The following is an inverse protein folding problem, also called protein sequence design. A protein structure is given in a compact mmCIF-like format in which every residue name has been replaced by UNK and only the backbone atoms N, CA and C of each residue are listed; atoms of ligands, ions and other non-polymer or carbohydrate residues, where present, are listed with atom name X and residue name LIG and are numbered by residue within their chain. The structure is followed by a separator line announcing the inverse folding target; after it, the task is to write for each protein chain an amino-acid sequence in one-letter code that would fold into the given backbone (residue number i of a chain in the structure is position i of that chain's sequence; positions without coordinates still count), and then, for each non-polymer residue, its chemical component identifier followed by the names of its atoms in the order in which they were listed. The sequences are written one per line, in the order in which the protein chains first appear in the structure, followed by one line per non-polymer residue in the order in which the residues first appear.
data_IF_680791460710
#
_entry.id   IF_680791460710
#
_cell.length_a   1.000
_cell.length_b   1.000
_cell.length_c   1.000
_cell.angle_alpha   90.00
_cell.angle_beta   90.00
_cell.angle_gamma   90.00
#
_symmetry.space_group_name_H-M   'P 1'
#
loop_
_entity.id
_entity.type
_entity.pdbx_description
1 polymer ?
#
# COMPACT_ATOMS: atom_id res chain seq x y z
N UNK A 1 33.76 -2.96 6.60
CA UNK A 1 33.10 -2.16 7.72
C UNK A 1 32.06 -1.18 6.78
N UNK A 2 31.25 -1.53 6.81
CA UNK A 2 30.22 -1.01 5.93
C UNK A 2 29.88 0.57 7.11
N UNK A 3 30.54 1.72 6.41
CA UNK A 3 29.94 3.14 7.17
C UNK A 3 27.97 3.52 7.08
N UNK A 4 27.80 2.80 7.75
CA UNK A 4 26.49 3.64 7.82
C UNK A 4 26.20 4.66 8.46
N UNK A 5 26.43 6.03 6.95
CA UNK A 5 26.51 7.45 7.20
C UNK A 5 25.17 7.75 7.39
N UNK A 6 24.84 7.62 9.15
CA UNK A 6 23.36 8.56 9.19
C UNK A 6 23.37 9.38 8.99
N UNK A 7 22.33 9.85 8.06
CA UNK A 7 22.23 10.96 7.16
C UNK A 7 22.02 12.14 8.47
N UNK A 8 22.63 13.08 8.14
CA UNK A 8 22.46 14.45 9.01
C UNK A 8 20.58 14.58 9.39
N UNK A 9 20.33 14.30 10.20
CA UNK A 9 19.38 14.55 11.15
C UNK A 9 18.32 15.42 10.23
N UNK A 10 17.59 14.64 9.37
CA UNK A 10 16.64 15.72 8.53
C UNK A 10 15.83 16.55 9.67
N UNK A 11 15.39 17.41 9.77
CA UNK A 11 14.26 18.12 10.92
C UNK A 11 13.00 17.40 10.82
N UNK A 12 12.98 17.37 9.37
CA UNK A 12 11.67 17.06 9.21
C UNK A 12 11.28 15.61 8.10
N UNK A 13 10.97 14.69 7.90
CA UNK A 13 10.26 13.87 6.90
C UNK A 13 9.29 13.67 6.21
N UNK A 14 9.58 13.99 5.01
CA UNK A 14 9.00 14.49 3.29
C UNK A 14 7.85 13.20 2.95
N UNK A 15 7.01 13.07 3.62
CA UNK A 15 5.73 12.51 3.51
C UNK A 15 4.90 12.40 2.18
N UNK A 16 4.92 11.44 1.31
CA UNK A 16 4.22 11.50 0.01
C UNK A 16 2.82 11.14 0.07
N UNK A 17 1.70 11.70 -0.75
CA UNK A 17 0.88 11.45 -0.50
C UNK A 17 0.18 11.57 -1.92
N UNK A 18 -1.11 10.22 -2.05
CA UNK A 18 -1.34 10.31 -3.25
C UNK A 18 -2.84 10.68 -3.62
N UNK A 19 -3.15 11.79 -2.73
CA UNK A 19 -4.54 12.65 -2.93
C UNK A 19 -4.62 13.80 -2.33
N UNK A 20 -5.44 14.64 -2.69
CA UNK A 20 -5.70 15.50 -1.66
C UNK A 20 -6.59 15.51 -0.36
N UNK A 21 -7.16 14.48 -0.13
CA UNK A 21 -7.47 14.21 0.96
C UNK A 21 -6.37 13.61 1.96
N UNK A 22 -5.09 13.03 1.55
CA UNK A 22 -4.26 12.61 2.22
C UNK A 22 -3.38 13.57 2.78
N UNK A 23 -3.20 14.92 1.39
CA UNK A 23 -2.42 15.92 1.96
C UNK A 23 -2.96 17.16 2.64
N UNK A 24 -4.29 17.10 3.11
CA UNK A 24 -5.45 17.57 4.09
C UNK A 24 -4.59 17.29 5.80
N UNK A 25 -4.68 15.61 5.52
CA UNK A 25 -4.51 14.66 6.48
C UNK A 25 -3.11 15.18 6.95
N UNK A 26 -1.70 14.63 6.28
CA UNK A 26 -0.72 15.62 6.33
C UNK A 26 -0.30 16.68 6.78
N UNK A 27 -0.64 17.80 6.28
CA UNK A 27 -0.97 19.12 6.43
C UNK A 27 -0.96 19.75 8.64
N UNK A 28 -2.30 18.67 8.70
CA UNK A 28 -3.10 18.92 10.09
C UNK A 28 -1.39 17.55 10.78
N UNK A 29 -0.91 17.17 10.50
CA UNK A 29 -0.21 16.38 11.11
C UNK A 29 1.24 17.10 12.00
N UNK A 30 1.45 17.86 10.06
CA UNK A 30 2.77 18.24 10.20
C UNK A 30 2.09 19.95 11.26
N UNK A 31 1.45 20.77 10.88
CA UNK A 31 0.42 21.47 12.18
C UNK A 31 1.03 20.61 13.45
N UNK A 32 0.78 19.63 13.12
CA UNK A 32 0.50 19.24 15.31
C UNK A 32 1.43 18.53 15.77
N UNK A 33 2.71 18.21 15.29
CA UNK A 33 3.70 17.32 15.63
C UNK A 33 5.37 18.19 14.99
N UNK A 34 5.37 19.45 13.82
CA UNK A 34 6.50 20.10 13.04
C UNK A 34 7.45 18.47 12.79
N UNK A 35 7.10 17.37 12.62
CA UNK A 35 8.31 16.67 12.13
C UNK A 35 8.14 16.28 10.68
N UNK A 36 7.15 16.76 10.31
CA UNK A 36 6.58 15.98 8.75
C UNK A 36 6.69 17.58 7.49
N UNK A 37 6.90 16.96 6.45
CA UNK A 37 6.59 18.15 5.32
C UNK A 37 5.80 17.10 3.79
N UNK A 38 4.92 17.95 3.53
CA UNK A 38 4.22 17.04 2.44
C UNK A 38 4.04 17.14 1.32
N UNK A 39 3.95 16.28 0.51
CA UNK A 39 4.53 16.11 -1.02
C UNK A 39 2.92 15.14 -1.52
N UNK A 40 2.44 16.33 -2.31
CA UNK A 40 1.16 15.48 -2.99
C UNK A 40 1.90 14.86 -4.74
N UNK A 41 1.32 13.54 -4.82
CA UNK A 41 1.79 13.15 -5.96
C UNK A 41 0.26 12.89 -7.08
N UNK A 42 -0.38 12.55 -7.79
CA UNK A 42 -1.69 11.95 -8.50
C UNK A 42 -1.75 10.49 -8.47
N UNK A 43 -0.65 9.56 -8.22
CA UNK A 43 -0.84 8.08 -7.83
C UNK A 43 0.37 7.70 -7.38
N UNK A 44 0.26 6.40 -6.32
CA UNK A 44 1.85 6.01 -5.96
C UNK A 44 2.74 5.69 -6.33
N UNK A 45 2.62 5.35 -8.20
CA UNK A 45 4.19 5.21 -8.74
C UNK A 45 4.53 6.12 -8.58
N UNK A 46 4.08 7.37 -8.74
CA UNK A 46 5.38 8.54 -8.90
C UNK A 46 5.44 9.19 -7.53
N UNK A 47 4.55 8.87 -6.17
CA UNK A 47 5.34 8.72 -4.95
C UNK A 47 6.81 7.99 -4.78
N UNK A 48 6.74 6.76 -5.14
CA UNK A 48 7.51 5.58 -5.57
C UNK A 48 9.06 6.26 -6.17
N UNK A 49 8.66 6.99 -7.28
CA UNK A 49 9.54 7.61 -8.13
C UNK A 49 9.86 8.86 -7.10
N UNK A 50 9.28 9.86 -6.71
CA UNK A 50 9.62 10.92 -5.82
C UNK A 50 10.70 10.34 -4.29
N UNK A 51 10.63 8.69 -3.99
CA UNK A 51 11.74 9.01 -2.81
C UNK A 51 12.58 8.22 -3.96
N UNK A 52 12.81 7.32 -5.03
CA UNK A 52 13.63 6.83 -5.58
C UNK A 52 15.28 8.34 -5.78
N UNK A 53 14.15 9.40 -6.89
CA UNK A 53 14.57 10.94 -7.07
C UNK A 53 15.11 11.56 -5.87
N UNK A 54 14.38 11.38 -4.61
CA UNK A 54 15.12 12.02 -3.27
C UNK A 54 14.26 13.56 -3.04
N UNK A 55 13.04 13.18 -3.85
CA UNK A 55 12.08 14.26 -3.54
C UNK A 55 11.21 13.95 -2.48
N UNK A 56 10.94 12.68 -2.41
CA UNK A 56 10.26 12.51 -0.53
C UNK A 56 11.06 11.49 0.10
N UNK A 57 11.01 11.38 1.32
CA UNK A 57 11.48 10.17 1.89
C UNK A 57 10.82 9.35 2.16
N UNK A 58 9.48 9.27 2.54
CA UNK A 58 8.52 8.57 2.86
C UNK A 58 6.78 7.90 2.31
N UNK A 59 6.23 6.62 2.27
CA UNK A 59 5.03 6.35 2.00
C UNK A 59 4.98 5.18 2.37
N UNK A 60 3.45 5.22 3.09
CA UNK A 60 2.97 3.69 2.98
C UNK A 60 2.25 3.15 1.67
N UNK A 61 2.77 2.36 1.79
CA UNK A 61 2.25 1.04 0.75
C UNK A 61 1.85 -0.03 1.11
N UNK A 62 0.57 -0.79 0.09
CA UNK A 62 0.38 -2.49 0.11
C UNK A 62 1.12 -3.30 -0.42
N UNK A 63 1.17 -4.42 0.34
CA UNK A 63 2.06 -5.16 -0.07
C UNK A 63 2.60 -5.37 -1.44
N UNK A 64 1.79 -5.22 -2.61
CA UNK A 64 1.10 -5.93 -3.81
C UNK A 64 2.62 -4.23 -4.11
N UNK A 65 2.34 -3.33 -4.32
CA UNK A 65 3.08 -1.88 -4.12
C UNK A 65 4.80 -2.17 -3.68
N UNK A 66 4.84 -2.48 -2.17
CA UNK A 66 5.92 -3.15 -2.01
C UNK A 66 6.96 -3.74 -2.69
N UNK A 67 6.20 -5.14 -3.37
CA UNK A 67 6.67 -5.82 -4.30
C UNK A 67 7.22 -4.60 -5.39
N UNK A 68 6.63 -4.65 -6.27
CA UNK A 68 6.93 -3.42 -6.98
C UNK A 68 8.14 -2.04 -7.03
N UNK A 69 7.99 -1.59 -6.00
CA UNK A 69 8.66 -0.50 -5.11
C UNK A 69 10.42 -1.12 -4.72
N UNK A 70 10.36 -2.58 -4.65
CA UNK A 70 11.20 -3.10 -4.20
C UNK A 70 12.35 -3.60 -5.53
N UNK A 71 11.60 -3.69 -6.76
CA UNK A 71 12.51 -3.79 -7.83
C UNK A 71 13.38 -3.14 -8.03
N UNK A 72 14.38 -3.44 -8.84
CA UNK A 72 15.88 -2.81 -8.98
C UNK A 72 15.56 -1.30 -9.49
N UNK A 73 14.82 -1.39 -10.58
CA UNK A 73 14.68 0.27 -10.68
C UNK A 73 14.15 1.16 -10.12
N UNK A 74 13.69 0.50 -8.76
CA UNK A 74 13.04 1.52 -7.71
C UNK A 74 13.79 1.83 -6.58
N UNK A 75 14.32 0.43 -5.85
CA UNK A 75 14.99 -0.19 -4.74
C UNK A 75 14.60 0.63 -3.61
N UNK A 76 13.52 0.46 -3.65
CA UNK A 76 12.74 1.04 -2.25
C UNK A 76 13.08 -0.28 -1.46
N UNK A 77 13.20 0.09 0.24
CA UNK A 77 13.27 -0.83 1.16
C UNK A 77 11.92 -0.61 2.39
N UNK A 78 11.21 -1.78 2.76
CA UNK A 78 10.39 -1.28 3.69
C UNK A 78 10.91 -1.64 5.60
N UNK A 79 10.91 -0.25 5.74
CA UNK A 79 11.26 0.14 7.14
C UNK A 79 10.33 -0.05 8.45
N UNK A 80 9.25 0.22 8.42
CA UNK A 80 8.07 0.27 9.07
C UNK A 80 7.22 -0.62 8.77
N UNK A 81 6.36 -1.25 9.16
CA UNK A 81 5.17 -2.15 9.47
C UNK A 81 3.91 -1.49 10.50
N UNK A 82 3.12 -1.56 9.74
CA UNK A 82 1.26 -1.34 10.68
C UNK A 82 0.84 -2.50 11.30
N UNK A 83 0.89 -2.26 12.77
CA UNK A 83 0.54 -3.18 13.41
C UNK A 83 -0.99 -3.30 13.45
N UNK A 84 -2.05 -4.45 13.55
CA UNK A 84 -3.15 -4.61 13.77
C UNK A 84 -3.60 -5.30 14.72
N UNK A 85 -3.16 -5.59 15.90
CA UNK A 85 -2.82 -6.41 16.83
C UNK A 85 -3.78 -5.45 17.83
N UNK A 86 -4.65 -6.15 18.59
CA UNK A 86 -5.40 -5.45 19.21
C UNK A 86 -4.70 -5.71 21.15
N UNK A 87 -4.47 -7.11 21.02
CA UNK A 87 -3.88 -8.05 22.27
C UNK A 87 -2.75 -7.90 22.05
N UNK A 88 -2.34 -8.84 21.08
CA UNK A 88 -0.96 -9.30 20.63
C UNK A 88 -0.49 -8.49 19.44
N UNK A 89 1.03 -8.25 18.97
CA UNK A 89 1.36 -7.37 17.91
C UNK A 89 0.89 -8.74 16.72
N UNK A 90 0.43 -8.31 15.32
CA UNK A 90 -0.40 -9.09 14.03
C UNK A 90 0.10 -7.75 13.20
N UNK A 91 0.78 -7.62 12.10
CA UNK A 91 1.72 -7.19 11.32
C UNK A 91 0.78 -7.79 9.94
N UNK A 92 -0.04 -9.26 10.05
CA UNK A 92 -0.79 -9.39 8.76
C UNK A 92 -2.67 -8.62 9.01
N UNK A 93 -3.03 -8.97 8.06
CA UNK A 93 -3.99 -8.45 8.05
C UNK A 93 -5.04 -9.94 6.77
N UNK A 94 -6.25 -9.94 6.70
CA UNK A 94 -6.93 -11.07 6.35
C UNK A 94 -7.88 -10.59 4.59
N UNK A 95 -7.39 -10.87 3.64
CA UNK A 95 -8.55 -10.82 2.43
C UNK A 95 -9.61 -11.30 2.49
N UNK A 96 -10.74 -10.47 1.95
CA UNK A 96 -11.88 -11.45 2.28
C UNK A 96 -12.84 -10.63 0.93
N UNK A 97 -13.71 -11.88 0.63
CA UNK A 97 -14.59 -11.29 -0.22
C UNK A 97 -15.92 -11.49 0.03
N UNK A 98 -16.47 -9.98 0.08
CA UNK A 98 -17.88 -9.51 0.81
C UNK A 98 -18.76 -9.49 -0.03
N UNK A 99 -19.81 -10.21 0.15
CA UNK A 99 -21.31 -10.07 -0.67
C UNK A 99 -22.26 -9.76 0.11
N UNK A 100 -23.75 -9.63 -0.48
CA UNK A 100 -25.22 -9.33 0.01
C UNK A 100 -25.52 -10.35 0.09
N UNK A 101 -26.09 -10.38 1.57
CA UNK A 101 -27.27 -11.86 2.41
C UNK A 101 -28.31 -11.33 1.29
N UNK A 102 -28.40 -12.73 0.87
CA UNK A 102 -29.45 -13.55 -0.24
C UNK A 102 -29.07 -13.30 -1.38
N UNK A 103 -27.40 -12.59 -1.71
CA UNK A 103 -27.29 -12.76 -3.24
C UNK A 103 -27.21 -14.50 -4.19
N UNK A 104 -27.48 -15.44 -3.37
CA UNK A 104 -27.59 -16.62 -3.53
C UNK A 104 -26.61 -17.34 -5.19
N UNK A 105 -25.51 -16.84 -4.90
CA UNK A 105 -24.00 -17.19 -5.58
C UNK A 105 -23.07 -17.32 -4.64
N UNK A 106 -21.81 -18.44 -4.52
CA UNK A 106 -21.06 -18.87 -4.05
C UNK A 106 -19.49 -18.54 -4.58
N UNK A 107 -18.80 -18.74 -4.19
CA UNK A 107 -17.37 -18.86 -4.37
C UNK A 107 -17.46 -18.92 -6.10
N UNK A 108 -17.41 -19.63 -6.26
CA UNK A 108 -17.41 -20.51 -7.70
C UNK A 108 -18.47 -20.35 -8.41
N UNK A 109 -19.05 -19.60 -8.68
CA UNK A 109 -20.01 -18.72 -9.27
C UNK A 109 -19.81 -17.18 -9.25
N UNK A 110 -19.03 -16.92 -9.21
CA UNK A 110 -18.50 -15.50 -9.67
C UNK A 110 -18.57 -14.89 -10.93
N UNK A 111 -18.67 -15.75 -11.89
CA UNK A 111 -18.42 -15.73 -13.63
C UNK A 111 -19.81 -14.99 -14.03
N UNK A 112 -19.38 -14.26 -14.66
CA UNK A 112 -20.46 -12.83 -14.81
C UNK A 112 -20.79 -12.01 -14.09
N UNK A 113 -20.65 -12.04 -12.58
CA UNK A 113 -21.09 -11.40 -11.85
C UNK A 113 -20.14 -9.50 -11.64
N UNK A 114 -20.40 -8.57 -11.16
CA UNK A 114 -19.86 -7.45 -10.80
C UNK A 114 -19.18 -7.93 -9.56
N UNK A 115 -17.79 -7.14 -9.78
CA UNK A 115 -17.22 -7.03 -8.52
C UNK A 115 -16.63 -5.74 -8.04
N UNK A 116 -16.23 -5.14 -7.16
CA UNK A 116 -15.87 -3.93 -6.79
C UNK A 116 -13.84 -4.64 -5.95
N UNK A 117 -12.70 -3.87 -6.65
CA UNK A 117 -11.55 -4.30 -6.06
C UNK A 117 -10.98 -3.08 -5.82
N UNK A 118 -9.79 -2.71 -5.07
CA UNK A 118 -9.61 -1.87 -4.00
C UNK A 118 -8.59 -1.10 -4.85
N UNK A 119 -8.26 -1.93 -6.00
CA UNK A 119 -6.92 -1.57 -6.82
C UNK A 119 -6.49 -2.76 -7.83
N UNK A 120 -6.21 -2.51 -9.19
CA UNK A 120 -5.03 -3.18 -9.68
C UNK A 120 -3.84 -3.50 -8.79
N UNK A 121 -3.12 -5.01 -8.89
CA UNK A 121 -2.31 -5.16 -8.36
C UNK A 121 -1.82 -5.10 -6.82
N UNK A 122 -2.79 -4.27 -6.14
CA UNK A 122 -3.38 -4.72 -4.54
C UNK A 122 -3.43 -5.87 -3.87
N UNK A 123 -2.93 -6.54 -3.12
CA UNK A 123 -2.95 -7.73 -2.49
C UNK A 123 -4.25 -8.55 -2.27
N UNK A 124 -5.17 -7.91 -1.13
CA UNK A 124 -6.26 -7.99 -0.99
C UNK A 124 -7.28 -7.70 -2.06
N UNK A 125 -7.18 -6.85 -2.89
CA UNK A 125 -7.94 -6.36 -3.54
C UNK A 125 -7.76 -7.15 -5.28
N UNK A 126 -6.86 -7.37 -5.57
CA UNK A 126 -6.63 -8.20 -7.06
C UNK A 126 -5.62 -9.34 -6.42
N UNK A 127 -3.95 -9.25 -6.07
CA UNK A 127 -3.52 -10.53 -6.50
C UNK A 127 -3.62 -11.79 -5.82
N UNK A 128 -4.71 -11.57 -4.48
CA UNK A 128 -5.10 -13.06 -3.60
C UNK A 128 -6.59 -12.92 -4.39
N UNK A 129 -7.64 -12.82 -4.79
CA UNK A 129 -8.47 -12.81 -5.47
C UNK A 129 -7.82 -13.43 -6.58
N UNK A 130 -7.65 -12.88 -7.51
CA UNK A 130 -7.17 -13.40 -8.86
C UNK A 130 -6.28 -14.63 -8.46
N UNK A 131 -5.61 -15.08 -8.06
CA UNK A 131 -4.47 -16.04 -7.41
C UNK A 131 -5.40 -17.11 -6.92
N UNK A 132 -6.53 -16.83 -6.05
CA UNK A 132 -7.73 -18.09 -5.46
C UNK A 132 -7.93 -18.40 -6.98
N UNK A 133 -8.88 -17.71 -7.79
CA UNK A 133 -9.58 -17.81 -8.51
C UNK A 133 -8.85 -18.66 -10.04
N UNK A 134 -7.34 -18.99 -9.82
CA UNK A 134 -6.62 -19.63 -10.89
C UNK A 134 -6.11 -20.37 -10.10
N UNK A 135 -5.92 -20.76 -9.27
CA UNK A 135 -5.81 -22.04 -7.93
C UNK A 135 -6.88 -22.57 -7.96
N UNK A 136 -7.83 -22.06 -8.15
CA UNK A 136 -9.26 -23.34 -7.99
C UNK A 136 -9.61 -23.48 -9.47
N UNK A 137 -8.81 -23.38 -10.90
CA UNK A 137 -9.39 -23.47 -11.73
C UNK A 137 -10.81 -22.88 -12.39
N UNK A 138 -11.57 -21.46 -11.30
CA UNK A 138 -12.27 -20.65 -11.81
C UNK A 138 -12.10 -19.54 -13.07
N UNK A 139 -10.95 -19.69 -12.99
CA UNK A 139 -10.17 -18.96 -13.83
C UNK A 139 -9.01 -19.39 -14.40
N UNK A 140 -9.42 -19.24 -16.00
CA UNK A 140 -8.33 -19.82 -16.71
C UNK A 140 -7.33 -19.02 -16.87
N UNK A 141 -5.88 -18.86 -16.65
CA UNK A 141 -5.05 -17.81 -17.18
C UNK A 141 -3.71 -18.35 -18.25
#
# INVERSE_FOLDING_TARGET
TAYSFAAPAADSVRWCNKSPQEQRKCEALKTATGHFTCLEKSDTMQCIEAIKTGMADAITLDGGDIYEASLANYDLHPVIAEDYGETTSDTCYYAVAVVKKGSGFSFKELKGKKSCHTGLGKSAGWNIPIGALVSEGILKW
#
